data_IF_820449430133
#
_entry.id   IF_820449430133
#
_cell.length_a   1.000
_cell.length_b   1.000
_cell.length_c   1.000
_cell.angle_alpha   90.00
_cell.angle_beta   90.00
_cell.angle_gamma   90.00
#
_symmetry.space_group_name_H-M   'P 1'
#
loop_
_entity.id
_entity.type
_entity.pdbx_description
1 polymer ?
#
# COMPACT_ATOMS: atom_id res chain seq x y z
N UNK A 1 -18.48 15.93 -12.13
CA UNK A 1 -17.58 14.55 -11.31
C UNK A 1 -18.81 14.53 -10.16
N UNK A 2 -18.76 13.37 -9.98
CA UNK A 2 -19.27 12.62 -9.16
C UNK A 2 -18.48 13.16 -7.57
N UNK A 3 -19.41 13.46 -6.24
CA UNK A 3 -18.79 14.13 -5.28
C UNK A 3 -17.46 13.77 -4.71
N UNK A 4 -16.66 14.44 -4.45
CA UNK A 4 -15.36 13.73 -3.85
C UNK A 4 -15.62 12.95 -2.47
N UNK A 5 -15.38 11.84 -2.05
CA UNK A 5 -15.72 11.38 -0.62
C UNK A 5 -14.30 11.20 0.18
N UNK A 6 -14.80 12.08 1.38
CA UNK A 6 -13.38 12.26 2.10
C UNK A 6 -13.22 11.45 3.55
N UNK A 7 -13.81 10.34 3.59
CA UNK A 7 -13.58 9.10 4.39
C UNK A 7 -12.25 8.44 3.57
N UNK A 8 -12.30 8.16 2.12
CA UNK A 8 -12.22 7.47 1.23
C UNK A 8 -10.52 8.49 1.16
N UNK A 9 -10.69 9.57 1.61
CA UNK A 9 -9.03 10.42 1.34
C UNK A 9 -8.42 9.83 3.02
N UNK A 10 -9.17 10.65 4.26
CA UNK A 10 -8.93 10.45 5.11
C UNK A 10 -7.67 8.57 5.65
N UNK A 11 -8.54 7.67 5.11
CA UNK A 11 -8.05 6.20 4.75
C UNK A 11 -6.69 6.20 4.31
N UNK A 12 -6.56 7.13 3.17
CA UNK A 12 -5.53 7.26 1.99
C UNK A 12 -4.58 7.86 3.30
N UNK A 13 -4.47 8.99 4.10
CA UNK A 13 -3.73 9.79 4.76
C UNK A 13 -3.22 8.92 5.95
N UNK A 14 -4.04 7.96 6.86
CA UNK A 14 -3.84 7.34 7.34
C UNK A 14 -2.79 6.04 6.82
N UNK A 15 -3.59 5.77 5.88
CA UNK A 15 -2.76 4.04 5.09
C UNK A 15 -1.43 4.89 5.22
N UNK A 16 -1.02 5.98 4.95
CA UNK A 16 0.43 6.32 4.34
C UNK A 16 1.15 6.64 5.91
N UNK A 17 0.50 7.03 6.62
CA UNK A 17 1.27 7.06 8.38
C UNK A 17 1.88 6.02 8.11
N UNK A 18 0.81 4.15 8.34
CA UNK A 18 1.16 2.88 8.53
C UNK A 18 2.42 2.45 7.45
N UNK A 19 2.42 2.78 6.33
CA UNK A 19 3.41 2.50 5.25
C UNK A 19 4.70 2.86 6.01
N UNK A 20 5.01 4.14 6.32
CA UNK A 20 6.21 4.80 6.94
C UNK A 20 6.89 4.18 8.02
N UNK A 21 5.45 3.85 9.24
CA UNK A 21 5.83 2.84 10.08
C UNK A 21 6.24 1.51 10.28
N UNK A 22 5.36 0.66 8.84
CA UNK A 22 6.01 -0.39 8.78
C UNK A 22 7.80 -0.44 8.51
N UNK A 23 8.00 0.45 7.36
CA UNK A 23 9.20 0.50 6.99
C UNK A 23 10.43 1.03 7.96
N UNK A 24 9.82 2.14 8.92
CA UNK A 24 10.68 2.73 10.48
C UNK A 24 10.46 1.16 11.47
N UNK A 25 9.84 0.37 11.65
CA UNK A 25 10.01 -1.09 12.42
C UNK A 25 11.09 -1.48 11.53
N UNK A 26 11.22 -1.86 10.37
CA UNK A 26 12.34 -2.53 10.14
C UNK A 26 13.52 -2.19 10.21
N UNK A 27 13.82 -0.59 10.13
CA UNK A 27 14.74 0.05 10.28
C UNK A 27 15.55 0.00 11.41
N UNK A 28 14.32 -0.03 12.88
CA UNK A 28 14.72 -0.42 14.23
C UNK A 28 14.97 -1.84 14.55
N UNK A 29 15.43 -2.75 13.56
CA UNK A 29 15.83 -3.63 13.68
C UNK A 29 17.73 -3.52 14.19
N UNK A 30 17.88 -2.44 13.31
CA UNK A 30 19.49 -2.41 13.25
C UNK A 30 19.85 -1.94 14.44
N UNK A 31 18.78 -1.98 15.36
CA UNK A 31 19.24 -0.62 16.46
C UNK A 31 19.72 -1.98 17.79
N UNK A 32 20.66 -1.56 18.92
CA UNK A 32 21.07 -2.51 19.70
C UNK A 32 19.99 -3.25 20.80
N UNK A 33 18.87 -2.60 20.41
CA UNK A 33 17.78 -3.42 21.63
C UNK A 33 16.10 -2.80 21.23
N UNK A 34 15.70 -3.58 20.13
CA UNK A 34 14.69 -3.43 19.79
C UNK A 34 13.30 -3.14 20.62
N UNK A 35 12.57 -2.30 21.16
CA UNK A 35 11.61 -2.24 21.65
C UNK A 35 10.54 -2.90 21.11
N UNK A 36 10.06 -4.20 21.73
CA UNK A 36 9.16 -4.98 20.96
C UNK A 36 7.86 -4.41 20.78
N UNK A 37 6.98 -3.53 21.72
CA UNK A 37 6.07 -2.69 21.41
C UNK A 37 6.06 -1.45 20.47
N UNK A 38 7.04 -0.76 20.56
CA UNK A 38 6.83 0.03 19.85
C UNK A 38 7.04 -0.16 18.31
N UNK A 39 7.62 -1.23 17.85
CA UNK A 39 7.36 -2.60 16.76
C UNK A 39 6.24 -2.43 17.06
N UNK A 40 5.27 -3.44 17.61
CA UNK A 40 3.90 -3.96 17.57
C UNK A 40 3.39 -2.76 16.87
N UNK A 41 3.38 -1.91 17.47
CA UNK A 41 2.98 -0.50 16.99
C UNK A 41 2.77 -0.11 15.56
N UNK A 42 4.37 -0.15 15.34
CA UNK A 42 4.69 0.58 13.95
C UNK A 42 4.50 -0.68 13.02
N UNK A 43 4.50 -1.95 13.05
CA UNK A 43 4.29 -2.87 11.73
C UNK A 43 3.25 -3.91 12.28
N UNK A 44 2.53 -4.33 13.25
CA UNK A 44 1.15 -4.61 13.17
C UNK A 44 0.59 -4.48 13.49
N UNK A 45 0.19 -3.33 14.03
CA UNK A 45 -1.11 -2.38 14.05
C UNK A 45 -1.37 -1.80 12.56
N UNK A 46 -0.36 -1.50 11.98
CA UNK A 46 -0.49 -0.44 10.39
C UNK A 46 -0.26 -2.08 9.39
N UNK A 47 0.07 -3.03 9.34
CA UNK A 47 -0.34 -4.46 8.39
C UNK A 47 -1.37 -4.14 7.52
N UNK A 48 -2.65 -3.51 7.74
CA UNK A 48 -3.48 -3.02 6.98
C UNK A 48 -3.25 -2.08 5.95
N UNK A 49 -2.09 -1.42 5.85
CA UNK A 49 -1.57 -0.09 5.19
C UNK A 49 -1.52 -0.40 3.53
N UNK A 50 -1.13 -1.37 3.39
CA UNK A 50 -0.74 -1.86 2.23
C UNK A 50 -2.36 -2.28 1.62
N UNK A 51 -2.72 -3.03 2.21
CA UNK A 51 -3.97 -3.63 1.13
C UNK A 51 -4.69 -2.79 1.17
N UNK A 52 -5.25 -1.79 2.21
CA UNK A 52 -6.31 -0.71 1.78
C UNK A 52 -6.08 0.07 0.92
N UNK A 53 -4.46 0.23 0.79
CA UNK A 53 -4.68 1.43 -0.62
C UNK A 53 -5.27 0.60 -2.08
N UNK A 54 -5.52 -0.40 -2.33
CA UNK A 54 -5.90 -1.76 -2.91
C UNK A 54 -7.44 -0.97 -3.37
N UNK A 55 -8.00 -0.89 -1.83
CA UNK A 55 -9.60 -0.61 -1.55
C UNK A 55 -9.59 0.65 -2.22
N UNK A 56 -8.71 1.88 -1.43
CA UNK A 56 -9.38 3.20 -1.82
C UNK A 56 -8.95 3.60 -4.00
N UNK A 57 -7.80 2.27 -4.30
CA UNK A 57 -7.59 2.87 -5.35
C UNK A 57 -9.49 2.35 -6.09
N UNK A 58 -9.33 1.10 -5.81
CA UNK A 58 -10.59 0.48 -6.69
C UNK A 58 -11.88 1.49 -6.53
N UNK A 59 -12.28 1.43 -4.90
CA UNK A 59 -13.47 3.07 -4.70
C UNK A 59 -13.10 3.52 -5.34
N UNK A 60 -11.90 4.54 -5.91
CA UNK A 60 -12.09 5.50 -6.34
C UNK A 60 -11.77 5.94 -7.91
N UNK A 61 -11.29 4.83 -8.38
CA UNK A 61 -11.81 3.90 -9.94
C UNK A 61 -13.43 3.45 -10.05
N UNK A 62 -13.71 2.72 -9.37
CA UNK A 62 -15.58 2.76 -9.71
C UNK A 62 -16.49 3.95 -9.78
N UNK A 63 -16.14 4.72 -8.80
CA UNK A 63 -16.58 6.35 -8.24
C UNK A 63 -16.46 6.57 -9.78
N UNK A 64 -15.46 7.11 -10.44
CA UNK A 64 -15.31 7.70 -11.64
C UNK A 64 -15.21 6.87 -12.88
N UNK A 65 -15.23 5.49 -13.05
CA UNK A 65 -15.43 4.86 -14.05
C UNK A 65 -16.75 4.03 -13.80
N UNK A 66 -18.12 4.12 -13.50
CA UNK A 66 -19.19 3.54 -12.85
C UNK A 66 -19.43 1.89 -14.32
N UNK A 67 -19.43 1.03 -13.90
CA UNK A 67 -20.16 -0.32 -14.56
C UNK A 67 -21.17 0.31 -15.74
N UNK A 68 -21.52 -0.17 -16.38
CA UNK A 68 -22.59 0.08 -17.64
C UNK A 68 -22.11 1.56 -18.04
N UNK A 69 -21.34 2.21 -17.77
CA UNK A 69 -21.12 3.37 -18.68
C UNK A 69 -20.07 3.31 -19.72
N UNK A 70 -20.15 4.02 -20.51
CA UNK A 70 -18.70 3.79 -21.47
C UNK A 70 -17.62 4.31 -20.78
N UNK A 71 -16.13 3.92 -21.27
CA UNK A 71 -15.36 3.96 -21.31
C UNK A 71 -14.09 3.69 -22.18
N UNK A 72 -13.35 5.03 -22.33
CA UNK A 72 -12.72 5.57 -23.44
C UNK A 72 -11.23 4.53 -22.77
N UNK A 73 -10.83 3.56 -22.79
CA UNK A 73 -10.18 2.38 -22.28
C UNK A 73 -8.65 3.13 -23.01
N UNK A 74 -8.03 3.79 -24.11
CA UNK A 74 -7.34 3.92 -24.48
C UNK A 74 -6.79 5.69 -23.60
N UNK A 75 -7.63 6.04 -23.84
CA UNK A 75 -7.46 7.66 -22.20
C UNK A 75 -7.54 7.00 -20.74
N UNK A 76 -7.80 6.06 -20.88
CA UNK A 76 -8.08 5.45 -19.32
C UNK A 76 -6.41 5.20 -18.79
N UNK A 77 -5.91 4.00 -20.10
CA UNK A 77 -4.45 3.28 -19.92
C UNK A 77 -3.36 4.33 -20.04
N UNK A 78 -3.55 5.43 -20.96
CA UNK A 78 -2.15 6.59 -21.49
C UNK A 78 -2.70 7.21 -20.17
N UNK A 79 -3.66 7.42 -19.50
CA UNK A 79 -3.93 8.38 -18.05
C UNK A 79 -2.74 7.68 -17.01
N UNK A 80 -2.70 6.55 -16.58
CA UNK A 80 -3.13 5.45 -15.79
C UNK A 80 -1.20 5.24 -15.80
N UNK A 81 -0.40 5.00 -17.17
CA UNK A 81 0.60 5.04 -17.71
C UNK A 81 1.49 6.59 -17.31
N UNK A 82 0.72 7.59 -17.86
CA UNK A 82 1.71 8.94 -17.27
C UNK A 82 1.36 9.04 -15.64
N UNK A 83 0.71 8.62 -15.29
CA UNK A 83 0.35 9.15 -13.64
C UNK A 83 1.32 7.96 -12.43
N UNK A 84 0.96 6.42 -13.32
CA UNK A 84 1.36 5.89 -12.30
C UNK A 84 3.00 4.81 -13.08
N UNK A 85 2.61 4.22 -13.68
CA UNK A 85 3.88 3.68 -14.23
C UNK A 85 5.35 4.76 -14.97
N UNK A 86 4.88 5.52 -15.39
CA UNK A 86 6.47 6.90 -15.44
C UNK A 86 7.12 7.05 -14.08
N UNK A 87 6.04 7.58 -13.14
CA UNK A 87 6.91 7.59 -12.04
C UNK A 87 7.11 6.42 -11.49
N UNK A 88 6.42 5.38 -11.54
CA UNK A 88 7.18 4.19 -10.93
C UNK A 88 8.56 3.73 -11.68
N UNK A 89 8.93 3.78 -13.08
CA UNK A 89 9.88 3.85 -13.33
C UNK A 89 11.12 4.51 -13.57
N UNK A 90 10.69 5.94 -13.19
CA UNK A 90 11.71 7.20 -12.86
C UNK A 90 12.27 6.28 -11.13
N UNK A 91 11.16 6.23 -10.60
CA UNK A 91 11.74 6.02 -9.19
C UNK A 91 12.76 4.61 -9.46
N UNK A 92 11.87 3.75 -10.02
CA UNK A 92 13.26 2.48 -10.18
C UNK A 92 14.59 2.29 -10.78
N UNK A 93 14.49 3.15 -11.42
CA UNK A 93 16.06 3.70 -12.27
C UNK A 93 16.73 4.06 -11.39
N UNK A 94 15.77 5.72 -10.25
CA UNK A 94 16.65 6.23 -9.57
C UNK A 94 17.25 5.16 -8.03
N UNK A 95 16.45 4.35 -7.51
CA UNK A 95 16.70 3.73 -6.72
C UNK A 95 17.81 2.55 -6.98
N UNK A 96 17.89 2.26 -7.98
CA UNK A 96 18.93 1.20 -9.28
C UNK A 96 20.13 1.46 -9.44
N UNK A 97 19.79 3.46 -9.61
CA UNK A 97 21.16 3.99 -9.55
C UNK A 97 22.15 4.19 -8.25
N UNK A 98 21.19 4.77 -7.28
CA UNK A 98 21.24 4.52 -5.54
C UNK A 98 22.00 3.16 -5.28
N UNK A 99 21.74 2.43 -5.56
CA UNK A 99 21.83 1.15 -4.97
C UNK A 99 23.50 0.89 -5.70
N UNK A 100 23.37 1.08 -7.18
CA UNK A 100 24.95 0.72 -7.89
C UNK A 100 25.58 1.69 -7.24
N UNK A 101 25.61 2.88 -6.58
CA UNK A 101 26.92 3.71 -6.25
C UNK A 101 27.05 3.64 -4.77
N UNK A 102 26.04 3.21 -3.88
CA UNK A 102 26.01 2.62 -2.49
C UNK A 102 26.94 1.42 -2.57
N UNK A 103 26.72 0.51 -3.12
CA UNK A 103 27.44 -0.93 -3.61
C UNK A 103 28.68 -1.08 -3.92
N UNK A 104 28.82 -0.42 -5.41
CA UNK A 104 29.50 -0.54 -6.42
C UNK A 104 29.10 -1.44 -7.18
N UNK A 105 27.61 -2.18 -6.96
CA UNK A 105 27.33 -3.25 -8.39
C UNK A 105 26.96 -2.64 -9.46
N UNK A 106 26.99 -3.05 -10.64
CA UNK A 106 26.73 -2.31 -11.69
C UNK A 106 26.14 -3.62 -12.06
N UNK A 107 26.29 -4.73 -12.42
CA UNK A 107 25.29 -6.01 -12.92
C UNK A 107 23.78 -5.63 -13.16
N UNK A 108 23.34 -5.09 -11.95
CA UNK A 108 21.85 -5.44 -11.59
C UNK A 108 21.31 -3.82 -13.30
N UNK A 109 22.05 -3.60 -13.81
CA UNK A 109 22.13 -2.41 -15.07
C UNK A 109 22.41 -3.62 -16.38
N UNK A 110 22.81 -5.09 -15.98
CA UNK A 110 23.06 -5.79 -17.44
C UNK A 110 21.53 -6.73 -17.75
N UNK A 111 21.05 -7.15 -18.96
CA UNK A 111 20.11 -8.01 -18.61
C UNK A 111 20.72 -9.48 -18.51
N UNK A 112 19.99 -10.50 -17.88
CA UNK A 112 18.15 -10.45 -17.39
C UNK A 112 18.18 -9.54 -16.25
N UNK A 113 18.72 -8.68 -15.54
CA UNK A 113 18.43 -8.51 -13.88
C UNK A 113 18.32 -6.88 -14.39
N UNK A 114 18.31 -6.40 -15.19
CA UNK A 114 17.57 -4.48 -15.54
C UNK A 114 16.20 -5.07 -15.44
N UNK A 115 15.74 -6.23 -16.54
CA UNK A 115 14.23 -6.45 -16.88
C UNK A 115 13.48 -7.25 -15.79
N UNK A 116 14.35 -8.20 -14.42
CA UNK A 116 13.80 -8.52 -13.64
C UNK A 116 13.44 -7.38 -12.82
N UNK A 117 14.25 -6.42 -12.28
CA UNK A 117 14.03 -5.05 -11.18
C UNK A 117 12.86 -4.65 -11.53
N UNK A 118 13.21 -3.90 -12.72
CA UNK A 118 12.34 -3.46 -13.28
C UNK A 118 10.14 -4.20 -13.16
N UNK A 119 10.67 -5.50 -13.87
CA UNK A 119 9.35 -6.46 -14.12
C UNK A 119 8.87 -6.27 -12.64
N UNK A 120 9.44 -6.88 -11.88
CA UNK A 120 8.82 -7.29 -10.13
C UNK A 120 9.26 -6.36 -8.99
N UNK A 121 9.50 -4.88 -9.33
CA UNK A 121 9.61 -3.76 -8.46
C UNK A 121 10.72 -4.37 -7.56
N UNK A 122 11.73 -4.43 -7.61
CA UNK A 122 12.75 -5.42 -6.86
C UNK A 122 13.86 -3.90 -6.72
N UNK A 123 13.41 -2.65 -7.06
CA UNK A 123 14.59 -1.43 -7.05
C UNK A 123 14.87 -0.94 -5.83
N UNK A 124 13.43 -1.01 -5.31
CA UNK A 124 13.45 -1.24 -3.46
C UNK A 124 11.93 -1.52 -3.34
N UNK A 125 11.74 -1.67 -1.79
CA UNK A 125 11.41 -2.80 -1.28
C UNK A 125 9.72 -2.42 -1.39
N UNK A 126 9.44 -1.29 -1.64
CA UNK A 126 7.61 -0.72 -1.76
C UNK A 126 7.55 -0.82 -3.08
N UNK A 127 8.26 -1.21 -3.91
CA UNK A 127 7.96 -0.57 -5.42
C UNK A 127 6.61 -1.68 -6.31
N UNK A 128 7.06 -3.04 -5.69
CA UNK A 128 6.30 -4.07 -6.02
C UNK A 128 4.61 -3.92 -5.63
N UNK A 129 4.07 -3.09 -4.68
CA UNK A 129 3.02 -3.09 -4.43
C UNK A 129 2.73 -1.67 -5.58
N UNK A 130 3.41 -0.94 -6.78
CA UNK A 130 2.70 -0.20 -7.67
C UNK A 130 2.96 -1.32 -8.71
N UNK A 131 3.50 -2.20 -9.21
CA UNK A 131 3.52 -3.77 -9.94
C UNK A 131 2.16 -4.12 -10.12
N UNK A 132 1.88 -4.41 -9.03
CA UNK A 132 0.35 -5.05 -8.97
C UNK A 132 -0.73 -4.17 -9.01
N UNK A 133 -0.51 -2.93 -8.52
CA UNK A 133 -1.29 -1.93 -9.14
C UNK A 133 -1.73 -1.29 -10.44
N UNK A 134 -0.38 -1.53 -11.03
CA UNK A 134 -0.44 -1.56 -12.57
C UNK A 134 -1.09 -3.27 -13.25
N UNK A 135 -0.86 -3.89 -12.61
CA UNK A 135 -2.09 -5.16 -13.04
C UNK A 135 -3.34 -5.18 -13.43
N UNK A 136 -3.48 -4.24 -11.78
CA UNK A 136 -4.74 -4.32 -11.43
C UNK A 136 -5.87 -3.21 -12.43
N UNK A 137 -4.90 -1.88 -13.04
CA UNK A 137 -5.05 -1.80 -14.18
C UNK A 137 -5.40 -1.92 -15.45
N UNK A 138 -4.34 -2.80 -15.74
CA UNK A 138 -4.45 -3.80 -17.04
C UNK A 138 -5.49 -4.58 -16.88
N UNK A 139 -6.14 -5.48 -15.64
CA UNK A 139 -7.48 -5.87 -16.36
C UNK A 139 -8.42 -5.08 -15.89
N UNK A 140 -8.66 -3.86 -15.84
CA UNK A 140 -9.73 -2.89 -15.69
C UNK A 140 -11.09 -3.25 -16.28
N UNK A 141 -11.00 -3.85 -17.78
CA UNK A 141 -11.95 -4.53 -18.41
C UNK A 141 -13.04 -5.70 -17.75
N UNK A 142 -12.01 -6.42 -17.10
CA UNK A 142 -12.74 -7.48 -16.21
C UNK A 142 -13.70 -7.01 -14.80
N UNK A 143 -12.35 -6.30 -14.21
CA UNK A 143 -13.31 -5.73 -13.04
C UNK A 143 -14.39 -5.12 -13.38
N UNK A 144 -14.61 -4.62 -14.34
CA UNK A 144 -15.77 -3.37 -14.89
C UNK A 144 -16.58 -4.68 -15.04
N UNK A 145 -16.54 -5.78 -15.64
CA UNK A 145 -17.59 -6.91 -16.24
C UNK A 145 -18.50 -7.58 -14.81
N UNK A 146 -17.05 -7.87 -13.84
CA UNK A 146 -17.71 -8.84 -12.99
C UNK A 146 -18.33 -8.30 -11.39
N UNK A 147 -18.21 -7.15 -11.41
CA UNK A 147 -18.56 -5.81 -10.19
C UNK A 147 -20.15 -5.82 -10.37
N UNK A 148 -20.76 -5.44 -11.40
CA UNK A 148 -21.94 -5.92 -11.03
C UNK A 148 -22.70 -6.78 -10.41
N UNK A 149 -22.59 -8.14 -11.11
CA UNK A 149 -23.12 -9.50 -10.53
C UNK A 149 -22.71 -9.49 -8.94
N UNK A 150 -21.27 -9.03 -8.25
CA UNK A 150 -20.74 -8.89 -6.87
C UNK A 150 -21.19 -7.87 -6.15
N UNK A 151 -22.19 -6.53 -6.65
CA UNK A 151 -22.84 -6.02 -6.68
C UNK A 151 -24.42 -5.76 -6.09
N UNK A 152 -24.96 -6.63 -6.69
CA UNK A 152 -26.40 -7.52 -6.84
C UNK A 152 -26.44 -8.30 -5.85
N UNK A 153 -25.34 -8.57 -5.00
CA UNK A 153 -25.62 -9.60 -4.01
C UNK A 153 -24.40 -9.32 -3.68
N UNK A 154 -23.54 -8.58 -2.71
CA UNK A 154 -22.57 -8.63 -2.04
C UNK A 154 -22.33 -9.59 -1.35
N UNK A 155 -22.68 -10.04 0.08
CA UNK A 155 -22.69 -10.56 1.31
C UNK A 155 -21.60 -12.03 0.67
N UNK A 156 -22.91 -12.96 -0.41
CA UNK A 156 -22.44 -14.28 -0.60
C UNK A 156 -21.20 -13.98 -1.22
N UNK A 157 -21.30 -12.89 -2.36
CA UNK A 157 -20.03 -13.23 -3.34
C UNK A 157 -18.98 -12.45 -2.28
N UNK A 158 -18.74 -11.19 -1.41
CA UNK A 158 -17.74 -11.02 -0.84
C UNK A 158 -17.31 -12.09 0.11
N UNK A 159 -18.20 -12.56 0.63
CA UNK A 159 -17.85 -13.72 1.86
C UNK A 159 -17.54 -14.82 0.83
N UNK A 160 -17.59 -15.69 -0.23
CA UNK A 160 -16.87 -16.68 -1.23
C UNK A 160 -15.36 -15.68 -1.23
N UNK A 161 -15.21 -14.61 -2.00
CA UNK A 161 -14.24 -14.20 -2.50
C UNK A 161 -13.30 -14.10 -1.09
N UNK A 162 -13.62 -14.16 0.18
CA UNK A 162 -12.54 -13.73 0.87
C UNK A 162 -12.26 -15.11 1.29
N UNK A 163 -12.94 -15.99 1.48
CA UNK A 163 -12.35 -17.39 1.93
C UNK A 163 -11.90 -18.15 0.97
N UNK A 164 -12.05 -17.64 -0.46
CA UNK A 164 -10.66 -18.24 -1.41
C UNK A 164 -9.97 -17.10 -1.73
N UNK A 165 -9.86 -16.14 -1.03
CA UNK A 165 -8.37 -15.11 -1.40
C UNK A 165 -8.07 -15.75 0.09
N UNK A 166 -8.33 -15.76 0.95
CA UNK A 166 -7.53 -16.70 2.34
C UNK A 166 -6.90 -18.05 1.88
N UNK A 167 -7.81 -18.86 1.09
CA UNK A 167 -7.11 -20.35 0.86
C UNK A 167 -5.81 -19.90 -0.25
N UNK A 168 -6.55 -19.53 -1.32
CA UNK A 168 -5.42 -18.64 -2.47
C UNK A 168 -3.80 -18.19 -1.79
N UNK A 169 -4.39 -17.29 -0.68
CA UNK A 169 -3.09 -16.92 0.28
C UNK A 169 -1.98 -17.66 0.68
N UNK A 170 -2.85 -18.68 1.72
CA UNK A 170 -2.44 -20.10 2.32
C UNK A 170 -1.41 -20.50 1.57
N UNK A 171 -2.06 -21.09 0.50
CA UNK A 171 -1.13 -22.24 -0.55
C UNK A 171 0.14 -21.28 -1.24
N UNK A 172 -0.39 -20.24 -1.64
CA UNK A 172 0.91 -19.27 -1.83
C UNK A 172 1.71 -19.25 -1.37
N UNK A 173 1.44 -19.10 0.09
CA UNK A 173 2.99 -18.66 1.20
C UNK A 173 3.37 -19.78 1.69
N UNK A 174 2.78 -20.82 1.66
CA UNK A 174 2.71 -21.72 2.65
C UNK A 174 3.04 -23.38 2.02
N UNK A 175 2.65 -23.28 0.99
CA UNK A 175 2.44 -24.63 0.42
C UNK A 175 2.95 -24.42 -1.01
N UNK A 176 2.70 -23.65 -2.06
CA UNK A 176 3.94 -22.94 -3.45
C UNK A 176 5.31 -22.82 -3.33
N UNK A 177 6.13 -23.98 -3.28
CA UNK A 177 7.46 -24.06 -3.58
C UNK A 177 8.11 -23.05 -4.73
N UNK A 178 8.88 -22.16 -4.78
CA UNK A 178 10.28 -22.16 -6.02
C UNK A 178 10.67 -22.81 -5.75
N UNK A 179 10.90 -23.81 -7.40
CA UNK A 179 11.84 -24.76 -7.68
C UNK A 179 11.84 -25.52 -8.70
N UNK A 180 10.73 -24.51 -9.62
CA UNK A 180 11.01 -25.39 -11.46
C UNK A 180 12.63 -25.12 -12.26
N UNK A 181 12.18 -26.02 -13.04
CA UNK A 181 13.72 -26.34 -14.07
C UNK A 181 13.66 -25.31 -14.59
N UNK A 182 12.49 -25.08 -15.18
CA UNK A 182 12.60 -23.66 -16.48
C UNK A 182 13.01 -22.84 -15.42
N UNK A 183 13.91 -21.85 -15.57
CA UNK A 183 14.45 -20.14 -15.21
C UNK A 183 13.49 -19.36 -15.32
N UNK A 184 12.70 -19.12 -15.89
CA UNK A 184 11.19 -17.82 -15.97
C UNK A 184 10.09 -18.12 -15.19
N UNK A 185 10.17 -19.68 -15.35
CA UNK A 185 8.74 -20.17 -14.26
C UNK A 185 9.17 -20.24 -13.30
N UNK A 186 10.63 -20.31 -12.48
CA UNK A 186 11.02 -20.09 -11.23
C UNK A 186 10.95 -19.02 -10.84
N UNK A 187 11.99 -18.22 -11.57
CA UNK A 187 11.55 -16.55 -11.21
C UNK A 187 10.07 -16.19 -11.14
N UNK A 188 9.19 -16.54 -11.74
CA UNK A 188 7.83 -15.79 -11.85
C UNK A 188 6.87 -16.28 -10.39
N UNK A 189 7.55 -17.88 -10.22
CA UNK A 189 7.06 -18.28 -8.75
C UNK A 189 8.20 -17.45 -7.56
N UNK A 190 9.18 -17.27 -7.42
CA UNK A 190 9.90 -17.09 -6.69
C UNK A 190 9.46 -15.37 -5.72
N UNK A 191 9.00 -14.20 -7.15
CA UNK A 191 8.70 -13.31 -7.05
C UNK A 191 7.00 -12.77 -7.11
N UNK A 192 6.25 -14.15 -7.21
CA UNK A 192 5.06 -14.08 -7.13
C UNK A 192 4.35 -12.77 -6.21
N UNK A 193 4.73 -13.02 -5.14
CA UNK A 193 4.16 -12.09 -4.08
C UNK A 193 4.13 -10.96 -4.62
N UNK A 194 5.34 -9.79 -5.65
CA UNK A 194 5.71 -8.86 -5.82
C UNK A 194 4.68 -8.57 -7.22
N UNK A 195 4.16 -9.49 -7.91
CA UNK A 195 3.22 -8.80 -9.01
C UNK A 195 1.49 -9.55 -8.96
N UNK A 196 1.36 -10.75 -8.38
CA UNK A 196 0.48 -11.62 -8.62
C UNK A 196 -0.72 -10.78 -7.78
N UNK A 197 -1.76 -10.36 -8.75
CA UNK A 197 -2.69 -9.75 -8.44
C UNK A 197 -3.99 -10.44 -7.93
N UNK A 198 -3.56 -11.82 -7.86
CA UNK A 198 -4.73 -12.27 -7.00
C UNK A 198 -4.23 -12.59 -5.71
N UNK A 199 -3.43 -12.49 -4.87
CA UNK A 199 -3.00 -11.99 -3.06
C UNK A 199 -4.02 -10.85 -2.67
N UNK A 200 -4.79 -10.05 -3.81
CA UNK A 200 -5.53 -8.99 -3.28
C UNK A 200 -7.40 -8.09 -4.00
N UNK A 201 -7.45 -9.61 -4.92
CA UNK A 201 -8.58 -9.55 -5.26
C UNK A 201 -9.87 -9.12 -4.61
N UNK A 202 -9.87 -9.72 -3.36
CA UNK A 202 -10.77 -9.17 -2.51
C UNK A 202 -10.80 -8.33 -1.70
N UNK A 203 -9.93 -7.44 -1.63
CA UNK A 203 -9.70 -6.30 -1.17
C UNK A 203 -10.10 -4.72 -2.11
N UNK A 204 -9.66 -5.32 -3.31
CA UNK A 204 -9.69 -4.65 -4.32
C UNK A 204 -11.47 -4.58 -5.35
N UNK A 205 -12.02 -5.46 -5.13
CA UNK A 205 -13.59 -5.86 -5.30
C UNK A 205 -14.55 -5.53 -3.88
N UNK A 206 -13.89 -5.51 -3.12
CA UNK A 206 -14.75 -4.84 -2.06
C UNK A 206 -14.40 -3.09 -2.43
N UNK A 207 -13.70 -2.43 -2.18
CA UNK A 207 -13.38 -0.99 -2.59
C UNK A 207 -14.10 -1.07 -4.05
N UNK A 208 -14.86 -1.76 -4.85
CA UNK A 208 -15.14 -1.35 -5.75
C UNK A 208 -16.56 -1.37 -5.43
N UNK A 209 -17.26 -2.83 -4.88
CA UNK A 209 -18.31 -2.77 -4.21
C UNK A 209 -18.87 -1.44 -3.57
N UNK A 210 -17.95 -1.54 -2.35
CA UNK A 210 -18.34 -0.12 -1.62
C UNK A 210 -18.92 0.69 -2.27
N UNK A 211 -17.93 1.18 -3.75
CA UNK A 211 -18.36 2.31 -4.29
C UNK A 211 -19.51 2.46 -5.39
N UNK A 212 -19.30 1.87 -5.83
CA UNK A 212 -21.05 1.02 -6.50
C UNK A 212 -22.27 1.66 -5.89
N UNK A 213 -22.40 0.92 -4.68
CA UNK A 213 -23.51 0.82 -3.54
C UNK A 213 -22.91 1.83 -2.21
N UNK A 214 -22.47 3.17 -2.42
CA UNK A 214 -21.99 3.98 -1.78
C UNK A 214 -22.93 4.48 -0.13
N UNK A 215 -24.01 4.65 -0.84
CA UNK A 215 -25.49 4.80 0.52
C UNK A 215 -25.65 3.71 0.82
N UNK A 216 -25.84 2.41 0.62
CA UNK A 216 -26.18 1.30 1.30
C UNK A 216 -24.44 1.19 2.01
N UNK A 217 -23.36 1.07 2.09
CA UNK A 217 -22.25 1.12 2.28
C UNK A 217 -22.52 2.16 3.61
N UNK A 218 -22.12 2.89 3.57
CA UNK A 218 -22.54 4.36 4.35
C UNK A 218 -23.92 3.96 5.30
N UNK A 219 -24.70 3.75 4.88
CA UNK A 219 -25.96 3.09 5.66
C UNK A 219 -26.07 1.88 6.79
N UNK A 220 -25.11 1.30 6.38
CA UNK A 220 -24.65 0.10 7.22
C UNK A 220 -23.23 0.39 7.94
N UNK A 221 -22.11 1.32 7.81
CA UNK A 221 -21.32 1.91 8.70
C UNK A 221 -22.30 2.77 9.79
N UNK A 222 -23.23 3.38 9.52
CA UNK A 222 -23.74 4.27 10.46
C UNK A 222 -24.25 3.14 11.43
N UNK A 223 -25.08 2.43 10.59
CA UNK A 223 -26.16 0.91 11.30
C UNK A 223 -25.43 0.12 12.30
N UNK A 224 -24.41 0.08 11.62
CA UNK A 224 -24.10 -1.28 12.36
C UNK A 224 -22.19 -0.78 13.12
N UNK A 225 -22.46 0.39 13.49
CA UNK A 225 -20.45 1.13 14.12
C UNK A 225 -20.56 0.50 15.24
N UNK A 226 -21.60 -0.08 15.89
CA UNK A 226 -20.13 -0.99 17.36
C UNK A 226 -20.40 -2.36 16.84
N UNK A 227 -20.66 -3.05 15.80
CA UNK A 227 -20.62 -4.30 15.28
C UNK A 227 -19.03 -3.85 14.53
N UNK A 228 -18.67 -3.05 13.92
CA UNK A 228 -17.27 -2.76 13.32
C UNK A 228 -16.66 -2.35 14.01
N UNK A 229 -16.82 -1.24 15.07
CA UNK A 229 -15.61 -1.20 16.25
C UNK A 229 -15.15 -2.72 16.97
N UNK A 230 -16.22 -3.31 17.63
CA UNK A 230 -16.05 -4.65 18.29
C UNK A 230 -15.32 -5.25 17.45
N UNK A 231 -15.94 -5.80 15.72
CA UNK A 231 -14.83 -6.61 14.92
C UNK A 231 -13.50 -5.95 14.71
N UNK A 232 -13.68 -4.52 14.57
CA UNK A 232 -11.65 -4.19 14.46
C UNK A 232 -11.42 -4.53 15.75
N UNK A 233 -11.58 -4.40 16.86
CA UNK A 233 -10.80 -4.42 18.13
C UNK A 233 -10.54 -5.72 18.32
N UNK A 234 -11.52 -6.73 17.85
CA UNK A 234 -11.20 -8.29 18.06
C UNK A 234 -10.12 -8.54 16.92
N UNK A 235 -10.18 -8.30 15.71
CA UNK A 235 -8.88 -8.34 14.96
C UNK A 235 -7.97 -7.98 14.96
N UNK A 236 -7.65 -6.53 15.66
CA UNK A 236 -6.15 -5.89 16.03
C UNK A 236 -6.07 -6.98 17.31
N UNK A 237 -7.22 -6.99 18.32
CA UNK A 237 -6.47 -7.89 19.21
C UNK A 237 -5.40 -9.34 19.43
N UNK A 238 -6.54 -10.23 18.10
CA UNK A 238 -5.64 -11.30 17.47
C UNK A 238 -4.18 -11.29 16.87
N UNK A 239 -4.44 -10.03 16.27
CA UNK A 239 -3.47 -9.93 15.94
C UNK A 239 -1.83 -9.67 16.55
N UNK A 240 -2.10 -8.59 17.52
CA UNK A 240 -0.89 -8.29 18.63
C UNK A 240 -1.61 -9.43 19.91
N UNK A 241 -2.11 -10.26 20.06
CA UNK A 241 -2.15 -11.57 20.77
C UNK A 241 -1.40 -12.47 19.91
N UNK A 242 -1.59 -12.70 18.80
CA UNK A 242 -0.43 -13.78 18.13
C UNK A 242 0.36 -13.12 17.92
N UNK A 243 1.06 -11.94 17.77
CA UNK A 243 2.52 -11.67 17.91
C UNK A 243 3.03 -11.89 19.18
N UNK A 244 2.64 -11.30 20.38
CA UNK A 244 3.25 -11.39 21.80
C UNK A 244 2.93 -13.19 21.86
N UNK A 245 2.12 -14.11 21.40
CA UNK A 245 2.52 -15.50 22.20
C UNK A 245 3.72 -15.81 20.68
N UNK A 246 3.83 -15.39 19.46
CA UNK A 246 4.49 -16.35 19.22
C UNK A 246 6.70 -15.74 19.12
N UNK A 247 6.41 -14.36 19.80
CA UNK A 247 7.73 -14.41 20.57
C UNK A 247 7.45 -14.93 21.91
N UNK A 248 7.30 -14.72 22.45
CA UNK A 248 6.75 -15.77 23.88
C UNK A 248 7.01 -17.43 23.75
N UNK A 249 6.86 -17.90 22.39
CA UNK A 249 7.30 -19.17 22.30
C UNK A 249 8.54 -19.15 21.72
N UNK A 250 9.53 -17.90 21.69
CA UNK A 250 10.59 -18.00 21.14
C UNK A 250 11.24 -17.79 19.93
N UNK A 251 9.87 -17.69 19.06
CA UNK A 251 10.09 -16.87 17.55
C UNK A 251 11.18 -15.39 17.32
N UNK A 252 11.55 -15.55 16.83
CA UNK A 252 12.54 -14.43 16.25
C UNK A 252 11.57 -13.14 16.03
N UNK A 253 11.84 -12.51 16.24
CA UNK A 253 10.97 -10.83 15.94
C UNK A 253 10.93 -11.02 13.98
N UNK A 254 11.90 -11.00 13.31
CA UNK A 254 11.64 -11.47 12.01
C UNK A 254 10.90 -12.33 11.47
N UNK A 255 10.88 -13.71 11.83
CA UNK A 255 10.12 -14.52 11.53
C UNK A 255 8.91 -14.53 12.45
N UNK A 256 8.48 -13.78 12.77
CA UNK A 256 7.56 -13.39 14.11
C UNK A 256 6.70 -12.25 12.86
N UNK A 257 6.81 -11.45 12.16
CA UNK A 257 6.28 -10.20 11.56
C UNK A 257 6.25 -11.44 10.01
N UNK A 258 7.00 -11.86 9.76
CA UNK A 258 6.37 -12.69 8.07
C UNK A 258 5.90 -13.45 8.54
N UNK A 259 4.97 -14.01 9.52
CA UNK A 259 4.26 -14.97 9.81
C UNK A 259 3.15 -14.15 9.97
N UNK A 260 2.97 -13.00 10.39
CA UNK A 260 2.22 -12.01 10.34
C UNK A 260 1.80 -11.28 9.82
N UNK A 261 2.43 -11.57 8.00
CA UNK A 261 2.28 -11.11 6.73
C UNK A 261 0.87 -10.60 6.40
N UNK A 262 0.22 -9.66 5.85
CA UNK A 262 -1.08 -9.23 5.20
C UNK A 262 -1.50 -9.79 4.33
N UNK A 263 -0.87 -10.85 4.27
CA UNK A 263 -1.19 -11.82 3.61
C UNK A 263 -1.96 -12.93 3.93
N UNK A 264 -1.52 -13.57 5.41
CA UNK A 264 -1.88 -14.05 6.88
C UNK A 264 -3.27 -13.93 6.50
N UNK A 265 -4.04 -15.44 6.82
CA UNK A 265 -5.54 -15.19 7.89
C UNK A 265 -5.86 -14.15 8.66
N UNK A 266 -4.88 -14.19 9.31
CA UNK A 266 -5.51 -12.57 10.48
C UNK A 266 -5.18 -11.70 10.09
N UNK A 267 -4.08 -11.44 8.91
CA UNK A 267 -3.73 -10.06 8.53
C UNK A 267 -4.71 -9.52 6.95
N UNK A 268 -5.15 -10.74 6.54
CA UNK A 268 -6.66 -10.40 6.16
C UNK A 268 -7.76 -10.09 6.35
N UNK A 269 -8.19 -10.29 7.70
CA UNK A 269 -9.74 -10.54 7.95
C UNK A 269 -9.32 -9.04 8.81
N UNK A 270 -8.10 -8.77 9.31
CA UNK A 270 -8.00 -7.28 10.01
C UNK A 270 -7.75 -6.51 9.15
N UNK A 271 -7.58 -6.27 7.62
CA UNK A 271 -7.44 -5.46 6.95
C UNK A 271 -9.19 -5.08 6.25
N UNK A 272 -9.98 -6.55 6.36
CA UNK A 272 -11.61 -6.02 6.43
C UNK A 272 -11.68 -5.09 7.40
N UNK A 273 -11.28 -5.49 8.38
CA UNK A 273 -11.86 -5.02 9.96
C UNK A 273 -11.64 -3.47 9.51
N UNK A 274 -10.14 -3.53 9.07
CA UNK A 274 -9.88 -1.89 9.00
C UNK A 274 -10.54 -1.05 7.87
N UNK A 275 -10.28 -1.55 6.69
CA UNK A 275 -11.55 -1.14 5.77
C UNK A 275 -12.58 -0.14 6.42
N UNK A 276 -13.42 -1.25 6.84
CA UNK A 276 -14.70 -0.66 7.40
C UNK A 276 -14.90 0.17 8.50
N UNK A 277 -13.70 -0.11 9.57
CA UNK A 277 -13.51 1.20 10.73
C UNK A 277 -13.26 2.03 10.26
N UNK A 278 -12.40 2.16 9.42
CA UNK A 278 -11.55 3.39 9.24
C UNK A 278 -12.76 4.24 8.32
N UNK A 279 -13.95 3.72 7.67
CA UNK A 279 -14.62 3.99 6.66
C UNK A 279 -15.85 4.83 7.23
N UNK A 280 -15.86 4.07 8.37
CA UNK A 280 -17.08 4.38 9.45
C UNK A 280 -16.60 5.22 10.63
N UNK A 281 -15.57 5.24 11.10
CA UNK A 281 -14.86 6.46 11.52
C UNK A 281 -14.66 7.89 10.72
N UNK A 282 -14.07 8.11 9.48
CA UNK A 282 -13.39 9.26 8.83
C UNK A 282 -15.04 9.32 7.75
N UNK A 283 -16.05 8.69 7.61
CA UNK A 283 -17.47 9.04 6.76
C UNK A 283 -18.47 10.10 7.79
N UNK A 284 -17.31 10.56 8.80
CA UNK A 284 -17.69 12.03 9.76
C UNK A 284 -17.14 12.41 10.00
N UNK A 285 -17.80 14.16 10.22
CA UNK A 285 -17.04 15.24 10.89
C UNK A 285 -15.80 14.77 11.55
N UNK A 286 -14.73 15.13 11.60
CA UNK A 286 -14.11 15.64 12.22
C UNK A 286 -13.12 16.78 12.45
N UNK A 287 -12.56 16.78 13.84
CA UNK A 287 -11.56 18.23 14.49
C UNK A 287 -10.53 18.02 12.86
N UNK A 288 -10.52 19.75 12.74
CA UNK A 288 -9.50 20.62 11.83
C UNK A 288 -7.95 20.12 12.11
N UNK A 289 -7.73 19.41 13.40
CA UNK A 289 -6.10 18.67 14.32
C UNK A 289 -6.31 17.45 13.80
N UNK A 290 -7.06 16.83 13.02
CA UNK A 290 -6.82 15.42 12.60
C UNK A 290 -7.05 15.76 10.79
N UNK A 291 -8.04 16.32 10.35
CA UNK A 291 -8.65 16.14 9.29
C UNK A 291 -7.58 16.95 8.01
N UNK A 292 -7.02 17.82 8.77
CA UNK A 292 -5.82 18.82 7.97
C UNK A 292 -4.79 17.96 7.40
N UNK A 293 -4.04 17.18 8.79
CA UNK A 293 -3.10 16.76 8.15
C UNK A 293 -3.20 15.72 7.40
N UNK A 294 -4.25 14.28 7.73
CA UNK A 294 -5.01 13.55 6.84
C UNK A 294 -4.80 13.85 5.79
N UNK A 295 -5.65 15.63 5.52
CA UNK A 295 -5.98 15.45 3.98
C UNK A 295 -4.63 15.70 3.25
N UNK A 296 -3.63 16.81 3.85
CA UNK A 296 -2.35 16.82 3.32
C UNK A 296 -1.84 15.70 2.94
N UNK A 297 -1.25 14.68 3.54
CA UNK A 297 -0.83 13.58 3.36
C UNK A 297 -1.15 12.73 2.28
N UNK A 298 -3.31 12.50 2.75
CA UNK A 298 -3.81 12.01 1.37
C UNK A 298 -3.38 12.98 -0.13
N UNK A 299 -3.26 13.88 0.14
CA UNK A 299 -2.65 14.75 -1.35
C UNK A 299 -1.32 14.37 -1.95
N UNK A 300 -0.91 14.27 -0.98
CA UNK A 300 0.78 13.83 -1.53
C UNK A 300 1.31 12.53 -1.07
N UNK A 301 0.23 11.29 -1.13
CA UNK A 301 0.36 10.20 -0.58
C UNK A 301 1.03 9.32 -1.84
N UNK A 302 0.95 9.55 -3.03
CA UNK A 302 1.42 8.71 -3.92
C UNK A 302 3.08 9.31 -4.01
N UNK A 303 3.36 10.56 -3.65
CA UNK A 303 4.47 10.97 -3.99
C UNK A 303 5.67 10.44 -2.87
N UNK A 304 4.84 10.58 -1.54
CA UNK A 304 5.39 10.30 -0.21
C UNK A 304 5.76 8.91 -0.25
N UNK A 305 4.69 8.04 -0.64
CA UNK A 305 5.11 6.55 -1.32
C UNK A 305 6.65 6.27 -1.96
N UNK A 306 6.32 6.79 -3.08
CA UNK A 306 7.87 6.91 -3.88
C UNK A 306 9.40 7.22 -3.38
N UNK A 307 9.16 8.32 -2.17
CA UNK A 307 10.21 9.41 -1.78
C UNK A 307 10.83 8.37 -0.56
N UNK A 308 9.94 8.16 0.41
CA UNK A 308 10.02 8.29 1.78
C UNK A 308 10.96 6.99 1.97
N UNK A 309 11.31 6.16 1.24
CA UNK A 309 12.85 5.01 1.40
C UNK A 309 14.05 5.85 1.10
N UNK A 310 14.03 6.58 -0.16
CA UNK A 310 15.21 7.57 -0.26
C UNK A 310 15.56 8.31 1.17
N UNK A 311 14.37 9.56 1.70
CA UNK A 311 14.55 10.11 3.21
C UNK A 311 14.99 8.85 4.28
N UNK A 312 14.44 7.72 4.32
CA UNK A 312 15.40 6.84 5.38
C UNK A 312 16.16 6.71 5.49
N UNK A 313 16.78 6.06 4.04
CA UNK A 313 18.33 5.98 3.92
C UNK A 313 18.85 6.84 4.27
N UNK A 314 18.98 8.26 3.58
CA UNK A 314 19.97 9.29 3.94
C UNK A 314 19.67 9.61 5.67
N UNK A 315 18.74 9.47 5.71
CA UNK A 315 18.39 10.16 7.59
C UNK A 315 19.39 8.60 8.55
N UNK A 316 18.88 7.78 7.96
CA UNK A 316 19.94 6.28 9.06
C UNK A 316 21.54 6.48 8.40
N UNK A 317 21.49 7.25 7.12
CA UNK A 317 23.51 7.20 6.97
C UNK A 317 23.87 8.20 7.96
N UNK A 318 23.03 9.73 8.15
CA UNK A 318 23.33 11.20 9.03
C UNK A 318 23.61 10.31 10.53
N UNK A 319 22.20 9.33 10.61
CA UNK A 319 22.27 8.56 12.11
C UNK A 319 23.65 7.75 12.80
N UNK A 320 24.02 6.77 11.55
CA UNK A 320 24.97 6.14 11.58
C UNK A 320 26.61 6.88 11.53
N UNK A 321 26.53 8.10 10.76
CA UNK A 321 27.69 8.89 11.44
C UNK A 321 27.77 9.53 11.99
N UNK A 322 26.66 9.66 12.63
CA UNK A 322 26.79 10.69 13.93
C UNK A 322 27.31 9.72 15.35
N UNK A 323 27.46 8.44 15.03
CA UNK A 323 27.10 7.30 16.03
C UNK A 323 26.05 7.33 17.16
N UNK A 324 25.01 7.60 16.51
CA UNK A 324 23.60 7.52 17.03
C UNK A 324 23.03 6.11 16.58
N UNK A 325 22.76 5.88 17.60
CA UNK A 325 22.30 4.12 17.43
C UNK A 325 20.27 4.12 17.48
N UNK A 326 19.71 3.33 16.92
CA UNK A 326 18.14 2.66 16.97
C UNK A 326 17.72 2.87 18.21
N UNK A 327 17.74 3.52 19.65
CA UNK A 327 17.78 3.05 20.66
C UNK A 327 15.64 3.91 20.30
N UNK A 328 14.71 3.70 21.09
CA UNK A 328 13.25 3.83 21.06
C UNK A 328 13.03 4.90 20.95
N UNK A 329 13.35 6.59 21.76
CA UNK A 329 13.16 8.04 21.47
C UNK A 329 13.79 7.82 19.83
N UNK A 330 14.91 7.42 19.10
CA UNK A 330 15.59 8.11 18.13
C UNK A 330 14.49 7.06 16.93
N UNK A 331 13.82 5.98 17.46
CA UNK A 331 12.65 5.42 16.32
C UNK A 331 12.14 6.23 16.28
N UNK A 332 11.62 6.66 17.04
CA UNK A 332 9.97 7.55 17.22
C UNK A 332 10.43 8.76 16.48
N UNK A 333 11.43 9.77 16.65
CA UNK A 333 11.82 10.65 15.31
C UNK A 333 12.11 10.34 14.37
N UNK A 334 12.59 9.30 14.10
CA UNK A 334 13.14 8.95 12.79
C UNK A 334 11.79 8.64 11.48
N UNK A 335 10.71 7.90 12.42
CA UNK A 335 9.56 8.19 12.24
C UNK A 335 8.85 9.82 11.81
N UNK A 336 8.62 10.46 12.42
CA UNK A 336 8.15 11.94 12.74
C UNK A 336 9.00 12.61 11.74
N UNK A 337 10.37 12.25 11.59
CA UNK A 337 11.36 13.46 10.54
C UNK A 337 11.06 12.62 8.93
N UNK A 338 10.80 10.87 9.09
CA UNK A 338 10.48 10.64 7.37
C UNK A 338 9.30 11.38 7.05
N UNK A 339 8.42 11.52 7.52
CA UNK A 339 6.72 11.77 7.00
C UNK A 339 7.12 13.36 7.01
N UNK A 340 7.45 14.11 7.60
CA UNK A 340 7.57 15.32 7.56
C UNK A 340 8.79 15.84 6.24
N UNK A 341 10.07 15.10 6.20
CA UNK A 341 10.99 15.20 4.88
C UNK A 341 10.22 14.90 4.20
N UNK A 342 9.61 13.99 3.92
CA UNK A 342 9.16 13.14 2.36
C UNK A 342 7.79 14.42 2.57
N UNK A 343 7.16 14.60 3.13
CA UNK A 343 6.32 15.92 2.62
C UNK A 343 6.99 17.32 1.75
N UNK A 344 7.92 17.83 2.54
CA UNK A 344 8.05 18.41 2.16
C UNK A 344 9.47 18.40 0.83
N UNK A 345 10.04 17.34 0.82
CA UNK A 345 10.42 17.01 -0.85
C UNK A 345 9.63 16.67 -1.61
N UNK A 346 8.58 15.76 -1.01
CA UNK A 346 7.69 15.95 -2.17
C UNK A 346 6.85 17.61 -2.78
N UNK A 347 6.37 18.29 -1.80
CA UNK A 347 6.03 19.54 -2.10
C UNK A 347 7.63 20.63 -3.05
N UNK A 348 8.30 20.41 -3.01
CA UNK A 348 9.66 20.50 -3.27
C UNK A 348 9.84 20.41 -4.76
N UNK A 349 9.40 18.91 -5.24
CA UNK A 349 9.12 18.45 -6.31
C UNK A 349 8.34 18.76 -6.94
N UNK A 350 7.10 19.30 -6.54
CA UNK A 350 5.71 19.53 -7.26
C UNK A 350 5.91 21.00 -7.65
N UNK A 351 7.04 22.04 -7.04
CA UNK A 351 7.58 23.15 -7.36
C UNK A 351 7.86 23.03 -8.85
N UNK A 352 8.83 22.05 -9.15
CA UNK A 352 9.73 21.78 -10.62
C UNK A 352 8.43 21.42 -12.04
N UNK A 353 8.23 22.61 -12.75
CA UNK A 353 7.46 22.29 -14.08
C UNK A 353 7.66 21.00 -14.96
N UNK A 354 9.13 20.43 -14.83
CA UNK A 354 9.18 19.36 -15.73
C UNK A 354 9.07 18.09 -15.36
N UNK A 355 9.63 18.12 -13.53
CA UNK A 355 10.00 16.86 -13.13
C UNK A 355 8.96 16.92 -12.36
N UNK A 356 8.07 17.59 -11.86
CA UNK A 356 7.04 17.70 -10.54
C UNK A 356 6.43 16.58 -11.46
N UNK A 357 5.66 16.46 -12.51
CA UNK A 357 4.64 15.57 -12.90
C UNK A 357 5.50 14.14 -13.32
N UNK A 358 6.75 14.16 -13.63
CA UNK A 358 7.06 12.66 -13.75
C UNK A 358 7.90 11.78 -12.87
N UNK A 359 7.87 12.80 -11.32
CA UNK A 359 8.28 12.13 -10.49
C UNK A 359 7.12 12.38 -9.30
N UNK A 360 6.36 12.69 -9.05
CA UNK A 360 5.03 13.07 -8.31
C UNK A 360 3.72 11.93 -8.85
N UNK A 361 3.49 11.65 -10.33
CA UNK A 361 2.30 11.13 -10.30
C UNK A 361 1.24 12.08 -11.20
N UNK A 362 1.83 13.88 -10.69
CA UNK A 362 0.67 14.64 -10.81
C UNK A 362 0.73 14.87 -12.37
N UNK A 363 -1.12 14.82 -13.18
CA UNK A 363 -1.71 15.01 -14.07
C UNK A 363 -0.84 16.40 -14.40
N UNK A 364 -0.12 16.56 -15.88
CA UNK A 364 0.40 17.68 -16.16
C UNK A 364 -0.92 18.96 -16.58
N UNK A 365 -0.89 20.15 -15.93
CA UNK A 365 -1.99 20.92 -16.17
C UNK A 365 -1.79 21.26 -17.88
N UNK A 366 -2.90 20.77 -18.59
CA UNK A 366 -3.02 20.78 -19.80
C UNK A 366 -3.18 22.19 -20.05
N UNK A 367 -2.55 23.04 -20.25
CA UNK A 367 -3.11 24.67 -20.93
C UNK A 367 -4.04 24.65 -21.59
N UNK A 368 -5.19 24.62 -21.29
CA UNK A 368 -5.90 24.84 -22.43
C UNK A 368 -5.38 26.56 -23.11
N UNK A 369 -5.03 26.25 -24.70
CA UNK A 369 -4.61 27.14 -25.78
C UNK A 369 -6.32 27.68 -25.49
N UNK A 370 -5.30 29.27 -25.39
CA UNK A 370 -6.84 30.04 -25.77
C UNK A 370 -8.15 30.62 -24.62
N UNK A 371 -6.70 31.12 -23.24
CA UNK A 371 -7.65 32.29 -22.09
C UNK A 371 -7.25 32.93 -21.85
#
# INVERSE_FOLDING_TARGET
>A
MPGRVTAVEYIRGAAMLGVVGIHTGAYSLSGPAVNVHLFALLEIVSRFSVPIFFFVSAFGLFRQYRPGTPLDYGAFYRRRALTVLVPYLAWSLLYMWLYSWTTGEAHIWEPPYVYEFLFFGLASYQLYFLVILVWFYALMPLWRAVTPALAARPLPWLGALLAAQAAFNYWSCNVLAAGADDYYVNLALKHRLSYWVLHYVFVFLLGAVCAVRLEDFRALAARRRREINVFFALALAIMLGRYYWLLGTGYELERTVNTLQQLSPEGLVYTLAACLFLFAVFDRPLPAAVSSPLSLLARHSYAVYLVHPLVMFFLEAELKAAGVAMATPVVAGFYVATVIVSLLFTAALGCLPALGPLLTGTAPKIRKPGA
#
